data_IF_212870491115
#
_entry.id   IF_212870491115
#
_cell.length_a   1.000
_cell.length_b   1.000
_cell.length_c   1.000
_cell.angle_alpha   90.00
_cell.angle_beta   90.00
_cell.angle_gamma   90.00
#
_symmetry.space_group_name_H-M   'P 1'
#
loop_
_entity.id
_entity.type
_entity.pdbx_description
1 polymer ?
#
# COMPACT_ATOMS: atom_id res chain seq x y z
N UNK A 1 9.98 -47.54 -29.45
CA UNK A 1 9.56 -46.83 -28.19
C UNK A 1 10.84 -45.63 -27.89
N UNK A 2 10.29 -44.39 -28.56
CA UNK A 2 11.51 -43.55 -27.94
C UNK A 2 10.60 -42.48 -27.71
N UNK A 3 9.72 -41.76 -26.69
CA UNK A 3 8.88 -40.58 -26.53
C UNK A 3 10.17 -39.64 -26.45
N UNK A 4 10.57 -38.70 -27.19
CA UNK A 4 10.90 -37.01 -26.91
C UNK A 4 10.19 -36.21 -26.36
N UNK A 5 10.23 -36.12 -25.16
CA UNK A 5 9.41 -35.52 -24.15
C UNK A 5 10.03 -34.02 -24.64
N UNK A 6 9.41 -32.78 -24.48
CA UNK A 6 9.64 -31.67 -25.48
C UNK A 6 10.54 -30.85 -23.60
N UNK A 7 11.26 -30.36 -23.34
CA UNK A 7 12.02 -29.92 -22.21
C UNK A 7 11.21 -28.33 -22.53
N UNK A 8 10.53 -28.17 -21.36
CA UNK A 8 9.95 -26.97 -21.35
C UNK A 8 10.97 -25.97 -20.57
N UNK A 9 11.02 -24.62 -22.00
CA UNK A 9 11.59 -23.79 -22.34
C UNK A 9 10.99 -22.83 -21.23
N UNK A 10 11.90 -22.27 -20.54
CA UNK A 10 11.37 -21.20 -19.51
C UNK A 10 11.41 -20.07 -20.03
N UNK A 11 10.15 -19.98 -20.59
CA UNK A 11 9.97 -17.82 -20.87
C UNK A 11 11.09 -16.95 -20.35
N UNK A 12 11.24 -15.53 -21.19
CA UNK A 12 11.59 -15.21 -20.09
C UNK A 12 10.67 -14.29 -19.64
N UNK A 13 10.29 -14.42 -18.14
CA UNK A 13 9.18 -13.63 -17.89
C UNK A 13 9.19 -12.65 -18.15
N UNK A 14 8.40 -11.75 -18.91
CA UNK A 14 7.23 -10.50 -19.23
C UNK A 14 7.98 -9.52 -18.41
N UNK A 15 8.27 -8.50 -18.65
CA UNK A 15 8.97 -7.42 -17.59
C UNK A 15 7.56 -6.73 -16.40
N UNK A 16 7.02 -7.29 -15.90
CA UNK A 16 5.94 -7.10 -14.85
C UNK A 16 6.08 -5.47 -14.85
N UNK A 17 4.77 -5.39 -15.80
CA UNK A 17 4.66 -3.84 -15.75
C UNK A 17 3.88 -3.08 -14.42
N UNK A 18 4.86 -2.92 -13.34
CA UNK A 18 4.25 -2.35 -12.47
C UNK A 18 3.40 -1.02 -12.28
N UNK A 19 1.99 -0.88 -12.86
CA UNK A 19 1.64 0.15 -13.04
C UNK A 19 1.67 1.29 -11.76
N UNK A 20 1.74 1.94 -11.63
CA UNK A 20 1.68 3.66 -10.99
C UNK A 20 0.90 3.13 -9.86
N UNK A 21 -0.39 2.85 -9.97
CA UNK A 21 -1.47 2.46 -9.51
C UNK A 21 -1.10 1.15 -8.20
N UNK A 22 -0.83 0.26 -8.67
CA UNK A 22 -0.35 -0.88 -8.08
C UNK A 22 0.71 -0.57 -6.97
N UNK A 23 1.72 0.40 -7.51
CA UNK A 23 2.98 0.70 -6.79
C UNK A 23 2.07 1.95 -5.75
N UNK A 24 1.37 2.76 -5.94
CA UNK A 24 1.07 3.46 -4.82
C UNK A 24 -0.02 2.64 -3.69
N UNK A 25 -0.84 1.69 -4.31
CA UNK A 25 -1.42 0.50 -3.44
C UNK A 25 -0.43 0.18 -2.58
N UNK A 26 0.52 -0.49 -3.01
CA UNK A 26 1.95 -0.90 -2.17
C UNK A 26 2.18 -0.46 -1.56
N UNK A 27 2.31 1.15 -1.57
CA UNK A 27 2.90 2.34 -0.61
C UNK A 27 2.23 2.57 0.37
N UNK A 28 0.75 2.26 0.26
CA UNK A 28 -0.29 2.85 1.18
C UNK A 28 -0.54 1.43 2.34
N UNK A 29 0.00 0.31 1.89
CA UNK A 29 -0.42 -0.74 2.35
C UNK A 29 0.74 -0.69 3.62
N UNK A 30 1.61 -0.61 3.03
CA UNK A 30 2.99 -0.49 3.76
C UNK A 30 2.99 0.91 4.90
N UNK A 31 2.51 2.00 4.79
CA UNK A 31 2.46 3.06 5.12
C UNK A 31 1.30 2.35 6.34
N UNK A 32 -0.07 2.18 6.09
CA UNK A 32 -1.03 1.80 6.98
C UNK A 32 -0.50 0.93 7.80
N UNK A 33 0.25 -0.07 8.16
CA UNK A 33 0.82 -1.25 9.27
C UNK A 33 1.45 -0.07 9.76
N UNK A 34 2.03 1.24 9.78
CA UNK A 34 2.94 1.84 10.35
C UNK A 34 2.00 2.72 11.93
N UNK A 35 2.57 2.08 12.98
CA UNK A 35 1.70 2.24 14.16
C UNK A 35 1.79 3.92 14.23
N UNK A 36 0.30 4.18 14.67
CA UNK A 36 0.53 5.98 15.00
C UNK A 36 -0.13 6.78 13.06
N UNK A 37 0.24 5.68 12.58
CA UNK A 37 -0.49 6.59 10.84
C UNK A 37 -1.64 6.20 10.47
N UNK A 38 -2.62 7.10 10.38
CA UNK A 38 -4.00 6.64 9.40
C UNK A 38 -4.45 7.05 7.86
N UNK A 39 -4.84 6.63 7.28
CA UNK A 39 -5.28 7.22 5.92
C UNK A 39 -4.28 7.30 5.45
N UNK A 40 -3.73 6.99 4.81
CA UNK A 40 -2.24 7.32 3.68
C UNK A 40 -3.04 7.10 2.57
N UNK A 41 -2.98 8.38 1.93
CA UNK A 41 -2.67 8.33 0.01
C UNK A 41 -1.43 8.46 -0.43
N UNK A 42 -1.05 7.72 -1.22
CA UNK A 42 -0.11 7.41 -1.83
C UNK A 42 -0.02 7.97 -3.57
N UNK A 43 0.64 9.06 -3.71
CA UNK A 43 0.85 9.07 -5.60
C UNK A 43 1.76 8.43 -5.99
N UNK A 44 2.24 8.00 -6.79
CA UNK A 44 3.25 7.47 -7.51
C UNK A 44 3.73 7.94 -8.75
N UNK A 45 5.11 8.41 -9.72
CA UNK A 45 5.21 8.68 -10.47
C UNK A 45 6.49 7.69 -10.70
N UNK A 46 6.35 6.92 -11.91
CA UNK A 46 7.54 6.01 -12.67
C UNK A 46 8.07 6.64 -14.15
N UNK A 47 9.14 6.86 -13.79
CA UNK A 47 10.35 7.75 -15.12
C UNK A 47 11.15 6.52 -15.10
N UNK A 48 11.05 6.01 -16.14
CA UNK A 48 12.16 5.41 -16.92
C UNK A 48 13.00 4.14 -15.41
N UNK A 49 12.26 3.76 -15.18
CA UNK A 49 12.90 2.73 -13.44
C UNK A 49 13.29 3.52 -12.70
N UNK A 50 13.22 4.64 -12.58
CA UNK A 50 12.84 5.91 -10.87
C UNK A 50 11.62 5.52 -10.27
N UNK A 51 11.45 5.52 -8.75
CA UNK A 51 10.02 5.73 -8.86
C UNK A 51 10.06 7.10 -7.47
N UNK A 52 9.10 7.40 -7.79
CA UNK A 52 8.94 8.96 -6.71
C UNK A 52 7.74 8.64 -6.36
N UNK A 53 7.60 8.62 -5.00
CA UNK A 53 6.44 8.77 -4.03
C UNK A 53 6.38 9.40 -3.42
N UNK A 54 5.15 10.44 -3.32
CA UNK A 54 4.35 11.34 -2.29
C UNK A 54 3.33 10.55 -1.50
N UNK A 55 3.41 10.91 -0.28
CA UNK A 55 2.60 10.26 0.83
C UNK A 55 2.03 10.99 1.53
N UNK A 56 0.90 11.50 1.38
CA UNK A 56 0.23 12.09 2.39
C UNK A 56 -0.45 11.47 3.60
N UNK A 57 -0.08 11.50 4.40
CA UNK A 57 -0.32 10.97 6.51
C UNK A 57 -1.05 11.52 7.34
N UNK A 58 -1.96 11.29 7.96
CA UNK A 58 -2.36 11.30 9.25
C UNK A 58 -1.56 10.98 10.37
N UNK A 59 -1.64 11.48 11.31
CA UNK A 59 0.02 10.72 12.39
C UNK A 59 -0.90 11.20 14.12
N UNK A 60 -0.75 10.13 14.22
CA UNK A 60 -1.50 10.24 15.85
C UNK A 60 -0.72 11.18 16.85
N UNK A 61 -1.52 11.89 17.15
CA UNK A 61 -0.73 13.08 18.53
C UNK A 61 -0.25 12.37 19.68
N UNK A 62 1.20 12.54 20.06
CA UNK A 62 1.91 11.97 20.83
C UNK A 62 3.23 11.29 20.29
N UNK A 63 3.44 10.78 18.68
CA UNK A 63 4.62 10.18 18.06
C UNK A 63 5.13 11.32 18.03
N UNK A 64 6.40 10.62 17.76
CA UNK A 64 7.67 11.84 17.39
C UNK A 64 7.35 11.81 15.97
N UNK A 65 6.99 12.57 14.98
CA UNK A 65 7.03 12.55 13.49
C UNK A 65 7.57 12.69 12.95
N UNK A 66 9.13 13.45 13.45
CA UNK A 66 10.66 13.00 12.80
C UNK A 66 10.51 11.34 12.53
N UNK A 67 10.58 10.47 13.68
CA UNK A 67 11.09 9.24 13.80
C UNK A 67 9.69 8.34 12.80
N UNK A 68 8.60 9.01 13.04
CA UNK A 68 7.58 8.12 12.28
C UNK A 68 7.82 8.49 11.01
N UNK A 69 8.44 9.39 10.28
CA UNK A 69 8.26 10.08 8.70
C UNK A 69 9.51 8.97 8.26
N UNK A 70 10.62 9.14 9.08
CA UNK A 70 11.82 8.32 9.15
C UNK A 70 11.43 6.59 8.56
N UNK A 71 10.49 5.65 9.64
CA UNK A 71 10.00 4.64 9.80
C UNK A 71 9.07 4.15 8.47
N UNK A 72 8.28 5.17 7.55
CA UNK A 72 7.39 5.66 6.60
C UNK A 72 8.29 5.30 5.52
N UNK A 73 9.34 6.32 5.49
CA UNK A 73 10.18 6.19 4.07
C UNK A 73 11.30 5.43 4.20
N UNK A 74 11.58 4.60 5.25
CA UNK A 74 12.46 3.29 5.06
C UNK A 74 11.78 2.18 4.62
N UNK A 75 10.70 1.92 5.02
CA UNK A 75 9.65 0.59 5.26
C UNK A 75 8.96 1.03 3.55
N UNK A 76 8.86 2.10 3.05
CA UNK A 76 7.96 2.26 1.55
C UNK A 76 9.07 1.92 0.31
N UNK A 77 10.14 2.68 0.64
CA UNK A 77 11.52 2.36 0.14
C UNK A 77 12.02 0.77 -0.42
N UNK A 78 12.00 0.51 0.68
CA UNK A 78 12.62 -1.12 0.99
C UNK A 78 11.31 -1.91 0.07
N UNK A 79 10.03 -1.97 0.81
CA UNK A 79 9.17 -2.80 -0.05
C UNK A 79 9.23 -2.76 -1.17
N UNK A 80 8.55 -1.17 -1.90
CA UNK A 80 8.75 -1.06 -3.08
C UNK A 80 10.17 -1.79 -4.31
N UNK A 81 11.20 -1.31 -3.22
CA UNK A 81 12.03 -2.26 -4.14
C UNK A 81 12.71 -3.33 -4.08
N UNK A 82 11.88 -4.16 -3.28
CA UNK A 82 12.15 -5.16 -2.78
C UNK A 82 10.95 -6.37 -3.85
N UNK A 83 9.71 -5.59 -4.34
CA UNK A 83 8.76 -6.56 -4.78
C UNK A 83 8.52 -5.98 -6.57
N UNK A 84 9.15 -4.46 -6.63
CA UNK A 84 8.84 -3.89 -8.02
C UNK A 84 10.07 -4.10 -8.82
N UNK A 85 11.29 -4.16 -7.77
CA UNK A 85 12.57 -4.26 -8.42
C UNK A 85 13.27 -3.07 -9.01
N UNK A 86 12.30 -1.41 -9.11
CA UNK A 86 12.56 -0.59 -9.44
C UNK A 86 13.00 0.19 -8.69
N UNK A 87 14.21 1.38 -9.03
CA UNK A 87 15.07 2.05 -7.67
C UNK A 87 13.81 3.66 -7.24
N UNK A 88 13.79 3.55 -6.18
CA UNK A 88 13.50 4.41 -5.66
C UNK A 88 14.40 5.66 -5.44
N UNK A 89 13.62 6.75 -6.24
CA UNK A 89 14.76 8.02 -5.98
C UNK A 89 14.92 9.33 -5.19
N UNK A 90 12.92 8.94 -4.45
CA UNK A 90 12.67 10.19 -3.36
C UNK A 90 11.15 9.24 -2.77
N UNK A 91 11.09 9.63 -1.40
CA UNK A 91 9.82 9.67 -0.78
C UNK A 91 9.19 10.88 -0.21
N UNK A 92 8.60 11.47 -0.63
CA UNK A 92 8.09 12.62 0.38
C UNK A 92 6.83 12.18 1.26
N UNK A 93 7.22 12.54 2.48
CA UNK A 93 6.12 12.53 3.46
C UNK A 93 5.47 13.67 3.77
N UNK A 94 4.02 13.71 3.70
CA UNK A 94 3.15 14.92 3.84
C UNK A 94 2.49 14.75 4.92
N UNK A 95 2.56 15.58 6.29
CA UNK A 95 1.70 15.29 7.03
C UNK A 95 0.60 16.22 6.99
N UNK A 96 -0.88 15.65 7.05
CA UNK A 96 -1.61 16.29 6.18
C UNK A 96 -2.40 17.05 7.51
N UNK A 97 -2.61 16.06 8.42
CA UNK A 97 -3.25 16.61 9.68
C UNK A 97 -2.74 15.22 11.15
N UNK A 98 -3.11 15.44 12.26
CA UNK A 98 -3.34 15.16 13.69
C UNK A 98 -3.97 14.26 14.28
N UNK A 99 -3.88 13.22 14.20
CA UNK A 99 -5.38 12.54 15.12
C UNK A 99 -5.19 12.79 16.24
N UNK A 100 -5.98 13.64 17.10
CA UNK A 100 -6.33 13.41 19.06
C UNK A 100 -6.37 12.46 19.72
N UNK A 101 -6.34 12.28 20.78
CA UNK A 101 -7.07 10.42 21.36
C UNK A 101 -8.17 11.28 21.33
N UNK A 102 -9.24 10.06 21.60
CA UNK A 102 -10.38 10.41 21.46
C UNK A 102 -11.64 10.87 20.22
N UNK A 103 -11.09 11.29 19.48
CA UNK A 103 -11.69 11.33 17.77
C UNK A 103 -12.09 10.16 17.53
N UNK A 104 -13.57 9.35 17.42
CA UNK A 104 -14.05 8.59 16.77
C UNK A 104 -14.07 8.47 15.28
N UNK A 105 -13.19 7.34 15.25
CA UNK A 105 -12.82 7.19 13.42
C UNK A 105 -13.78 6.63 12.70
N UNK A 106 -14.47 8.08 11.65
CA UNK A 106 -16.19 7.45 11.23
C UNK A 106 -16.03 5.92 10.10
N UNK A 107 -14.78 5.28 10.27
CA UNK A 107 -14.61 4.27 9.24
C UNK A 107 -15.58 3.00 9.94
N UNK A 108 -16.23 3.23 10.88
CA UNK A 108 -17.09 1.88 11.09
C UNK A 108 -18.64 2.06 10.97
N UNK A 109 -18.93 2.41 9.99
CA UNK A 109 -20.67 2.73 9.12
C UNK A 109 -21.15 2.13 8.58
N UNK A 110 -20.14 1.51 7.24
CA UNK A 110 -20.28 0.56 5.99
C UNK A 110 -20.49 -0.54 5.53
N UNK A 111 -19.29 -1.39 7.12
CA UNK A 111 -19.67 -3.07 6.88
C UNK A 111 -21.36 -3.45 7.45
N UNK A 112 -21.88 -2.65 8.39
CA UNK A 112 -23.46 -3.15 9.12
C UNK A 112 -24.05 -2.92 8.36
N UNK A 113 -24.84 -2.28 7.49
CA UNK A 113 -25.97 -2.34 6.56
C UNK A 113 -25.44 -3.37 5.63
N UNK A 114 -24.39 -3.65 5.21
CA UNK A 114 -24.63 -4.80 4.17
C UNK A 114 -24.68 -6.45 4.68
N UNK A 115 -24.22 -6.58 5.74
CA UNK A 115 -24.14 -7.80 6.34
C UNK A 115 -26.32 -8.24 6.51
N UNK A 116 -26.94 -7.17 7.33
CA UNK A 116 -28.32 -7.32 7.59
C UNK A 116 -28.70 -7.40 6.34
N UNK A 117 -28.58 -7.35 5.18
CA UNK A 117 -29.63 -7.51 4.05
C UNK A 117 -29.26 -8.50 3.19
N UNK A 118 -27.87 -9.55 3.94
CA UNK A 118 -27.90 -10.53 3.28
C UNK A 118 -28.64 -12.21 3.67
N UNK A 119 -29.75 -12.03 4.39
CA UNK A 119 -29.85 -13.21 5.41
C UNK A 119 -31.74 -13.12 5.05
N UNK A 120 -32.07 -13.76 3.78
CA UNK A 120 -33.67 -14.17 3.34
C UNK A 120 -33.92 -15.34 4.09
N UNK A 121 -33.54 -16.16 4.85
CA UNK A 121 -33.62 -17.14 5.64
C UNK A 121 -34.62 -17.29 7.01
N UNK A 122 -35.67 -16.42 6.85
CA UNK A 122 -36.51 -16.14 8.24
C UNK A 122 -37.94 -15.75 7.94
N UNK A 123 -38.54 -16.03 7.03
CA UNK A 123 -39.59 -16.41 6.58
C UNK A 123 -40.64 -17.41 6.84
N UNK A 124 -40.95 -17.51 7.55
CA UNK A 124 -42.76 -19.05 7.65
C UNK A 124 -43.06 -18.89 6.70
#
# INVERSE_FOLDING_TARGET
>A
MTGTLPRRATAPRAPVTWSEERTAALAEDVARRTPAVTGPVATVRVDGGAVRVDLDVVVAHGAPLTAVAEAVRRRVAARIEAHTGLTVEAVTVTVVDLRLPGEPTSVDRDDRDRQRAADPREAT
#
